data_IF_296142194434
#
_entry.id   IF_296142194434
#
_cell.length_a   1.000
_cell.length_b   1.000
_cell.length_c   1.000
_cell.angle_alpha   90.00
_cell.angle_beta   90.00
_cell.angle_gamma   90.00
#
_symmetry.space_group_name_H-M   'P 1'
#
loop_
_entity.id
_entity.type
_entity.pdbx_description
1 polymer ?
#
# COMPACT_ATOMS: atom_id res chain seq x y z
N UNK A 1 17.09 14.28 -17.41
CA UNK A 1 17.28 14.27 -16.34
C UNK A 1 16.64 13.06 -15.51
N UNK A 2 17.26 12.83 -14.37
CA UNK A 2 16.90 11.20 -13.80
C UNK A 2 16.16 11.84 -12.65
N UNK A 3 14.86 10.80 -12.35
CA UNK A 3 13.93 11.61 -11.29
C UNK A 3 14.14 10.93 -9.92
N UNK A 4 13.96 11.58 -8.95
CA UNK A 4 14.59 11.16 -7.34
C UNK A 4 12.74 10.88 -6.45
N UNK A 5 13.09 9.84 -5.56
CA UNK A 5 12.28 9.16 -5.45
C UNK A 5 12.36 8.69 -3.57
N UNK A 6 11.59 8.50 -2.76
CA UNK A 6 11.75 7.88 -1.40
C UNK A 6 10.93 6.74 -0.90
N UNK A 7 12.01 5.85 -0.41
CA UNK A 7 11.24 4.53 -0.01
C UNK A 7 11.54 4.75 1.61
N UNK A 8 10.48 4.43 2.43
CA UNK A 8 10.32 5.06 3.63
C UNK A 8 9.91 3.55 4.68
N UNK A 9 10.83 3.36 5.79
CA UNK A 9 10.36 2.53 6.54
C UNK A 9 9.54 2.67 7.77
N UNK A 10 9.39 4.10 7.80
CA UNK A 10 9.16 4.50 9.07
C UNK A 10 9.86 3.46 10.54
N UNK A 11 11.26 4.30 10.35
CA UNK A 11 11.89 3.75 11.75
C UNK A 11 11.93 4.73 12.66
N UNK A 12 11.85 4.20 13.47
CA UNK A 12 11.98 4.15 15.27
C UNK A 12 13.58 4.29 15.69
N UNK A 13 13.86 5.48 15.59
CA UNK A 13 15.27 6.13 15.96
C UNK A 13 16.08 5.87 17.58
N UNK A 14 16.45 5.91 17.67
CA UNK A 14 16.89 5.51 19.15
C UNK A 14 16.43 6.60 20.24
N UNK A 15 15.80 6.37 21.10
CA UNK A 15 15.32 7.35 22.09
C UNK A 15 13.98 7.79 21.99
N UNK A 16 13.49 7.47 20.65
CA UNK A 16 12.24 7.91 20.19
C UNK A 16 11.12 6.66 19.93
N UNK A 17 10.15 6.95 19.94
CA UNK A 17 8.90 6.11 19.97
C UNK A 17 8.18 6.02 18.33
N UNK A 18 7.26 4.94 18.63
CA UNK A 18 6.50 4.70 17.01
C UNK A 18 5.85 5.97 16.40
N UNK A 19 4.95 6.65 17.55
CA UNK A 19 4.51 8.08 16.95
C UNK A 19 5.21 9.14 16.72
N UNK A 20 6.52 8.76 17.14
CA UNK A 20 7.17 10.10 16.34
C UNK A 20 7.42 9.82 15.04
N UNK A 21 8.19 8.50 15.18
CA UNK A 21 8.56 7.81 13.73
C UNK A 21 7.40 8.22 12.38
N UNK A 22 6.19 7.93 12.49
CA UNK A 22 4.92 8.12 11.67
C UNK A 22 4.84 9.81 11.69
N UNK A 23 5.22 10.81 12.53
CA UNK A 23 4.89 11.73 12.13
C UNK A 23 6.70 12.71 11.68
N UNK A 24 7.72 11.80 11.35
CA UNK A 24 8.70 12.23 10.88
C UNK A 24 8.69 11.67 9.61
N UNK A 25 7.99 10.37 9.34
CA UNK A 25 7.94 9.93 7.77
C UNK A 25 6.49 11.14 7.07
N UNK A 26 5.81 11.31 7.93
CA UNK A 26 4.85 12.72 7.34
C UNK A 26 5.53 13.84 6.92
N UNK A 27 6.30 13.85 7.80
CA UNK A 27 7.12 14.94 7.50
C UNK A 27 8.18 15.26 6.39
N UNK A 28 8.74 14.08 6.70
CA UNK A 28 9.55 14.00 4.87
C UNK A 28 8.82 13.70 3.47
N UNK A 29 7.67 12.71 3.73
CA UNK A 29 6.58 13.39 2.68
C UNK A 29 6.25 14.43 2.24
N UNK A 30 5.82 15.20 3.27
CA UNK A 30 5.97 17.23 2.97
C UNK A 30 7.27 17.52 2.42
N UNK A 31 8.38 17.42 2.97
CA UNK A 31 9.32 18.16 2.03
C UNK A 31 9.58 17.63 0.75
N UNK A 32 9.30 15.85 0.60
CA UNK A 32 9.60 15.48 -0.45
C UNK A 32 8.57 15.90 -1.78
N UNK A 33 7.78 16.30 -1.05
CA UNK A 33 6.42 17.34 -2.14
C UNK A 33 7.00 18.46 -2.57
N UNK A 34 7.45 19.58 -1.68
CA UNK A 34 8.00 20.34 -1.95
C UNK A 34 9.16 20.35 -2.62
N UNK A 35 9.84 19.33 -2.83
CA UNK A 35 11.19 19.38 -3.57
C UNK A 35 10.71 18.91 -4.97
N UNK A 36 9.83 18.42 -5.24
CA UNK A 36 9.48 17.95 -6.41
C UNK A 36 9.86 16.16 -6.59
N UNK A 37 9.74 15.70 -5.58
CA UNK A 37 10.62 14.19 -5.57
C UNK A 37 9.12 13.64 -6.55
N UNK A 38 9.08 12.41 -7.39
CA UNK A 38 8.62 11.32 -8.00
C UNK A 38 6.82 10.82 -7.14
N UNK A 39 8.41 9.85 -6.48
CA UNK A 39 6.93 9.29 -5.21
C UNK A 39 7.79 8.68 -3.84
N UNK A 40 6.97 8.92 -2.75
CA UNK A 40 7.56 8.42 -1.56
C UNK A 40 6.71 6.91 -1.24
N UNK A 41 7.24 6.23 -1.05
CA UNK A 41 6.68 4.54 -0.70
C UNK A 41 6.91 4.38 0.83
N UNK A 42 6.23 3.71 1.44
CA UNK A 42 6.81 2.96 2.70
C UNK A 42 6.52 1.55 2.91
N UNK A 43 7.20 1.05 3.56
CA UNK A 43 7.13 -0.49 3.21
C UNK A 43 5.99 -1.14 4.79
N UNK A 44 5.96 -2.45 4.36
CA UNK A 44 5.33 -3.30 5.81
C UNK A 44 6.07 -3.93 5.84
N UNK A 45 6.04 -4.18 7.70
CA UNK A 45 6.58 -4.48 8.45
C UNK A 45 5.95 -5.08 9.79
N UNK A 46 6.02 -6.14 10.33
CA UNK A 46 5.38 -7.07 11.11
C UNK A 46 6.07 -7.61 12.09
N UNK A 47 5.98 -7.05 13.44
CA UNK A 47 6.82 -7.55 14.59
C UNK A 47 8.43 -7.67 14.36
N UNK A 48 8.80 -6.00 13.80
CA UNK A 48 10.04 -5.38 13.32
C UNK A 48 9.90 -4.44 14.73
N UNK A 49 10.68 -4.16 15.63
CA UNK A 49 10.63 -3.76 16.85
C UNK A 49 11.25 -2.18 16.26
N UNK A 50 12.49 -2.37 15.33
CA UNK A 50 12.13 -0.73 14.77
C UNK A 50 11.70 0.00 13.86
N UNK A 51 10.73 -0.33 13.21
CA UNK A 51 10.03 -0.56 12.03
C UNK A 51 8.29 0.26 12.79
N UNK A 52 7.55 1.41 12.43
CA UNK A 52 6.16 1.65 12.83
C UNK A 52 5.39 1.30 12.11
N UNK A 53 5.75 0.98 11.04
CA UNK A 53 4.51 0.53 9.85
C UNK A 53 4.52 -0.85 9.59
N UNK A 54 3.24 -0.99 10.12
CA UNK A 54 2.45 -2.65 9.49
C UNK A 54 1.30 -2.22 8.48
N UNK A 55 0.79 -1.36 8.52
CA UNK A 55 0.26 -1.05 7.61
C UNK A 55 -0.02 -0.04 6.30
N UNK A 56 0.62 -0.03 5.34
CA UNK A 56 0.99 1.11 4.67
C UNK A 56 0.06 1.74 4.31
N UNK A 57 -1.19 1.24 3.61
CA UNK A 57 -2.57 1.80 3.60
C UNK A 57 -2.68 2.92 3.97
N UNK A 58 -2.35 2.99 5.65
CA UNK A 58 -3.28 3.62 6.45
C UNK A 58 -2.20 4.89 5.96
N UNK A 59 -1.00 4.97 6.27
CA UNK A 59 0.23 5.75 6.18
C UNK A 59 -0.08 6.74 5.06
N UNK A 60 -0.40 5.66 4.00
CA UNK A 60 -0.39 6.18 2.58
C UNK A 60 -1.54 7.29 2.65
N UNK A 61 -2.74 7.05 3.40
CA UNK A 61 -4.07 7.79 3.39
C UNK A 61 -3.60 9.18 4.31
N UNK A 62 -3.42 8.87 5.28
CA UNK A 62 -2.25 9.88 6.11
C UNK A 62 -1.96 10.83 5.65
N UNK A 63 -0.83 10.68 4.52
CA UNK A 63 0.24 11.51 3.69
C UNK A 63 -0.53 12.07 2.47
N UNK A 64 -1.29 11.17 2.07
CA UNK A 64 -1.87 12.03 1.18
C UNK A 64 -3.02 13.05 1.33
N UNK A 65 -3.70 13.11 2.08
CA UNK A 65 -4.39 13.87 2.71
C UNK A 65 -3.29 15.30 3.15
N UNK A 66 -1.93 15.11 3.21
CA UNK A 66 -1.05 15.94 3.54
C UNK A 66 -0.02 16.53 2.79
N UNK A 67 -0.22 16.67 1.12
CA UNK A 67 0.43 16.39 0.42
C UNK A 67 -0.13 16.82 -0.71
N UNK A 68 0.17 17.64 -2.10
CA UNK A 68 -0.62 17.99 -2.88
C UNK A 68 -0.12 17.16 -4.25
N UNK A 69 1.22 17.17 -4.38
CA UNK A 69 1.51 16.59 -6.47
C UNK A 69 2.54 15.07 -5.52
N UNK A 70 3.29 14.81 -4.77
CA UNK A 70 3.70 13.39 -4.94
C UNK A 70 2.98 12.22 -4.92
N UNK A 71 3.15 11.39 -5.76
CA UNK A 71 2.79 10.10 -5.92
C UNK A 71 2.86 9.39 -4.51
N UNK A 72 2.23 8.61 -3.44
CA UNK A 72 2.09 7.95 -2.33
C UNK A 72 1.83 6.54 -2.67
N UNK A 73 2.55 5.63 -2.26
CA UNK A 73 2.50 4.17 -2.18
C UNK A 73 2.56 3.02 -1.68
N UNK A 74 2.94 1.97 -1.64
CA UNK A 74 3.19 1.15 -0.64
C UNK A 74 4.89 0.79 -1.60
N UNK A 75 5.57 0.51 -0.89
CA UNK A 75 6.66 -0.65 -0.89
C UNK A 75 6.99 -2.07 -0.31
N UNK A 76 6.82 -2.88 -0.04
CA UNK A 76 5.36 -2.84 -0.81
C UNK A 76 4.15 -3.46 0.03
N UNK A 77 3.39 -3.65 -0.30
CA UNK A 77 2.16 -4.51 0.28
C UNK A 77 2.26 -5.95 0.52
N UNK A 78 2.52 -6.86 1.36
CA UNK A 78 3.33 -7.99 1.59
C UNK A 78 1.58 -9.06 1.16
N UNK A 79 1.66 -9.04 0.00
CA UNK A 79 0.65 -9.89 -0.62
C UNK A 79 -0.02 -11.20 -0.04
N UNK A 80 1.24 -11.99 0.20
CA UNK A 80 1.14 -13.32 0.66
C UNK A 80 0.34 -13.37 1.93
N UNK A 81 -0.44 -12.37 3.18
CA UNK A 81 -1.04 -12.42 3.96
C UNK A 81 -2.61 -11.14 3.27
N UNK A 82 -2.74 -11.35 2.28
CA UNK A 82 -4.12 -10.72 2.05
C UNK A 82 -4.82 -11.13 1.49
N UNK A 83 -6.30 -11.06 1.28
CA UNK A 83 -6.78 -11.80 -0.17
C UNK A 83 -6.59 -10.03 -1.52
N UNK A 84 -6.54 -10.60 -2.41
CA UNK A 84 -6.41 -9.78 -3.57
C UNK A 84 -7.31 -8.34 -3.76
N UNK A 85 -8.40 -9.21 -3.51
CA UNK A 85 -10.03 -8.54 -3.70
C UNK A 85 -9.22 -6.90 -2.59
N UNK A 86 -9.40 -7.69 -1.46
CA UNK A 86 -9.31 -6.68 -0.45
C UNK A 86 -8.49 -5.53 -1.04
N UNK A 87 -7.14 -5.80 -1.25
CA UNK A 87 -6.09 -4.86 -1.12
C UNK A 87 -6.80 -3.93 -2.71
N UNK A 88 -7.30 -4.42 -3.67
CA UNK A 88 -7.93 -3.60 -4.77
C UNK A 88 -8.55 -2.76 -4.18
N UNK A 89 -9.72 -3.24 -3.13
CA UNK A 89 -10.57 -2.40 -2.59
C UNK A 89 -9.97 -0.95 -2.11
N UNK A 90 -8.65 -1.21 -1.05
CA UNK A 90 -8.20 -0.34 -0.59
C UNK A 90 -7.55 0.67 -1.37
N UNK A 91 -6.89 0.31 -2.53
CA UNK A 91 -6.33 1.23 -3.83
C UNK A 91 -7.47 1.74 -4.44
N UNK A 92 -8.60 1.11 -5.14
CA UNK A 92 -9.60 2.27 -5.44
C UNK A 92 -10.07 2.81 -4.99
N UNK A 93 -10.16 2.68 -3.53
CA UNK A 93 -10.51 3.80 -2.51
C UNK A 93 -9.94 5.12 -2.25
N UNK A 94 -8.25 4.61 -1.91
CA UNK A 94 -7.72 5.58 -2.17
C UNK A 94 -7.63 6.45 -3.90
N UNK A 95 -7.24 5.91 -4.62
CA UNK A 95 -7.29 6.23 -6.02
C UNK A 95 -8.63 7.02 -6.42
N UNK A 96 -9.77 6.93 -5.98
CA UNK A 96 -11.38 7.89 -6.01
C UNK A 96 -10.83 9.01 -5.17
N UNK A 97 -10.50 9.01 -4.36
CA UNK A 97 -9.90 10.35 -3.35
C UNK A 97 -9.00 11.32 -3.62
N UNK A 98 -7.99 10.50 -4.27
CA UNK A 98 -6.48 11.12 -4.64
C UNK A 98 -6.02 10.78 -6.24
N UNK A 99 -6.89 10.87 -7.23
CA UNK A 99 -6.76 10.74 -8.79
C UNK A 99 -5.12 10.76 -9.03
N UNK A 100 -5.16 10.23 -9.71
CA UNK A 100 -3.27 9.70 -10.28
C UNK A 100 -2.48 10.15 -9.58
N UNK A 101 -2.80 9.71 -8.14
CA UNK A 101 -1.61 9.86 -7.14
C UNK A 101 -0.96 8.86 -6.22
N UNK A 102 -1.94 7.74 -6.52
CA UNK A 102 -1.42 6.31 -6.09
C UNK A 102 -0.80 5.31 -6.52
N UNK A 103 0.15 4.75 -5.75
CA UNK A 103 0.83 3.36 -6.96
C UNK A 103 1.07 2.77 -5.46
N UNK A 104 0.50 1.42 -6.54
CA UNK A 104 0.78 -0.18 -5.71
C UNK A 104 1.92 -1.07 -6.03
N UNK A 105 2.90 -1.27 -5.06
CA UNK A 105 3.69 -1.99 -4.91
C UNK A 105 3.76 -3.24 -4.06
N UNK A 106 3.92 -4.27 -4.75
CA UNK A 106 3.34 -5.45 -3.67
C UNK A 106 4.74 -6.24 -3.39
N UNK A 107 4.68 -6.90 -2.13
CA UNK A 107 6.18 -7.91 -1.50
C UNK A 107 5.42 -9.55 -1.88
N UNK A 108 6.92 -10.43 -2.38
CA UNK A 108 6.47 -11.78 -1.68
C UNK A 108 7.06 -12.01 -1.10
N UNK A 109 7.55 -11.83 0.06
CA UNK A 109 8.44 -12.15 1.06
C UNK A 109 7.12 -12.23 2.69
N UNK A 110 6.91 -13.52 2.72
CA UNK A 110 5.51 -13.77 3.90
C UNK A 110 6.18 -13.67 5.47
N UNK A 111 7.23 -12.71 5.55
CA UNK A 111 8.00 -12.67 7.06
C UNK A 111 8.24 -14.02 8.30
N UNK A 112 7.86 -13.71 9.06
CA UNK A 112 8.19 -14.77 9.84
C UNK A 112 6.87 -15.73 10.33
N UNK A 113 7.37 -16.88 10.67
CA UNK A 113 6.42 -18.40 10.97
C UNK A 113 5.58 -17.69 11.91
N UNK A 114 5.75 -16.62 13.25
CA UNK A 114 4.89 -16.28 13.70
C UNK A 114 3.98 -15.21 13.10
N UNK A 115 4.99 -14.41 12.65
CA UNK A 115 3.45 -13.46 11.90
C UNK A 115 2.79 -13.86 10.87
N UNK A 116 3.63 -14.56 10.42
CA UNK A 116 2.72 -15.82 9.45
C UNK A 116 1.43 -16.60 9.98
N UNK A 117 1.75 -17.22 11.15
CA UNK A 117 0.34 -17.66 11.49
C UNK A 117 -0.30 -17.04 12.75
N UNK A 118 -0.01 -15.78 12.87
CA UNK A 118 -1.21 -14.82 13.52
C UNK A 118 -2.06 -14.28 12.35
N UNK A 119 -1.27 -13.80 11.07
CA UNK A 119 -1.98 -13.19 9.83
C UNK A 119 -3.15 -14.06 9.10
N UNK A 120 -2.72 -15.60 9.40
CA UNK A 120 -3.35 -16.30 8.43
C UNK A 120 -4.37 -17.49 9.50
N UNK A 121 -4.52 -17.32 10.72
CA UNK A 121 -5.81 -17.45 11.28
C UNK A 121 -5.84 -19.22 11.33
N UNK A 122 -6.50 -20.05 11.99
CA UNK A 122 -6.96 -21.33 12.39
C UNK A 122 -6.62 -22.81 10.84
N UNK A 123 -7.32 -22.15 9.98
CA UNK A 123 -7.55 -22.64 8.61
C UNK A 123 -7.10 -21.74 7.63
N UNK A 124 -6.10 -21.49 7.24
CA UNK A 124 -5.33 -20.80 5.57
C UNK A 124 -5.31 -21.49 4.55
N UNK A 125 -5.98 -20.80 3.57
CA UNK A 125 -5.91 -21.53 1.89
C UNK A 125 -5.24 -20.04 1.27
N UNK A 126 -4.48 -20.47 0.55
CA UNK A 126 -3.34 -19.71 0.04
C UNK A 126 -3.76 -19.90 -1.30
N UNK A 127 -3.84 -18.79 -1.95
CA UNK A 127 -4.00 -19.16 -3.17
C UNK A 127 -1.92 -18.50 -3.85
N UNK A 128 -2.02 -19.36 -5.01
CA UNK A 128 0.13 -19.09 -4.98
C UNK A 128 0.05 -17.32 -5.49
N UNK A 129 1.44 -17.15 -5.19
CA UNK A 129 1.60 -16.16 -5.23
C UNK A 129 1.37 -15.26 -6.92
N UNK A 130 1.58 -16.11 -7.62
CA UNK A 130 1.39 -15.49 -8.91
C UNK A 130 -0.44 -15.38 -9.39
N UNK A 131 -1.10 -16.31 -8.56
CA UNK A 131 -2.64 -16.60 -9.15
C UNK A 131 -3.27 -15.35 -7.62
N UNK A 132 -2.47 -14.83 -6.85
CA UNK A 132 -2.90 -13.64 -6.27
C UNK A 132 -2.25 -12.15 -7.24
N UNK A 133 -1.21 -12.39 -7.61
CA UNK A 133 -0.41 -11.13 -8.66
C UNK A 133 -2.21 -10.89 -9.84
N UNK A 134 -2.47 -12.32 -10.61
CA UNK A 134 -3.40 -12.36 -11.45
C UNK A 134 -4.54 -11.40 -10.89
N UNK A 135 -5.08 -12.34 -9.83
CA UNK A 135 -6.37 -12.20 -9.57
C UNK A 135 -6.37 -10.77 -8.98
N UNK A 136 -5.46 -10.12 -8.35
CA UNK A 136 -5.12 -8.49 -8.06
C UNK A 136 -5.49 -7.56 -9.29
N UNK A 137 -4.55 -7.94 -10.59
CA UNK A 137 -4.62 -7.35 -11.82
C UNK A 137 -6.19 -7.20 -12.13
N UNK A 138 -6.61 -8.02 -12.30
CA UNK A 138 -7.86 -8.42 -12.28
C UNK A 138 -8.76 -7.83 -11.56
N UNK A 139 -9.05 -7.53 -10.65
CA UNK A 139 -10.34 -7.10 -9.51
C UNK A 139 -9.54 -5.66 -9.87
N UNK A 140 -7.93 -4.64 -10.33
CA UNK A 140 -8.01 -3.19 -10.58
C UNK A 140 -8.73 -2.80 -11.70
N UNK A 141 -8.54 -4.30 -12.86
CA UNK A 141 -8.83 -3.68 -13.45
C UNK A 141 -10.79 -3.79 -14.05
N UNK A 142 -11.08 -4.47 -13.18
CA UNK A 142 -12.42 -5.00 -13.33
C UNK A 142 -13.34 -3.76 -13.88
N UNK A 143 -14.33 -3.96 -14.87
CA UNK A 143 -15.34 -2.22 -15.79
C UNK A 143 -16.60 -2.54 -14.77
N UNK A 144 -16.53 -4.22 -14.42
CA UNK A 144 -18.44 -4.28 -14.28
C UNK A 144 -18.98 -3.48 -12.76
N UNK A 145 -20.01 -3.40 -12.86
CA UNK A 145 -20.35 -2.20 -11.61
C UNK A 145 -21.12 -3.76 -10.53
N UNK A 146 -20.51 -3.21 -9.00
CA UNK A 146 -20.99 -4.59 -8.03
C UNK A 146 -22.58 -4.40 -8.41
N UNK A 147 -22.93 -5.88 -8.34
CA UNK A 147 -24.72 -6.23 -8.30
C UNK A 147 -25.14 -7.40 -7.42
N UNK A 148 -26.24 -7.44 -7.21
CA UNK A 148 -26.61 -8.64 -6.80
C UNK A 148 -26.02 -9.94 -7.00
N UNK A 149 -25.73 -9.86 -8.37
CA UNK A 149 -25.42 -10.77 -9.55
C UNK A 149 -23.85 -10.98 -10.06
N UNK A 150 -23.51 -9.65 -9.77
CA UNK A 150 -22.05 -9.50 -10.51
C UNK A 150 -20.87 -9.07 -9.21
N UNK A 151 -19.72 -9.92 -9.64
CA UNK A 151 -18.72 -9.25 -8.68
C UNK A 151 -17.95 -8.10 -9.28
N UNK A 152 -17.96 -6.65 -8.45
CA UNK A 152 -17.47 -6.11 -8.96
C UNK A 152 -16.88 -5.02 -7.92
N UNK A 153 -15.50 -4.34 -8.12
CA UNK A 153 -14.74 -3.54 -6.75
C UNK A 153 -15.30 -2.42 -6.24
N UNK A 154 -15.87 -2.03 -5.22
CA UNK A 154 -15.61 -0.96 -4.86
C UNK A 154 -14.57 0.05 -4.03
N UNK A 155 -14.33 1.45 -4.34
CA UNK A 155 -15.36 2.13 -5.12
C UNK A 155 -15.69 1.93 -6.65
N UNK A 156 -16.67 2.01 -7.56
CA UNK A 156 -16.20 1.95 -9.02
C UNK A 156 -15.83 3.36 -9.43
N UNK A 157 -14.63 2.94 -10.28
CA UNK A 157 -13.81 4.65 -11.10
C UNK A 157 -13.63 4.08 -12.07
N UNK A 158 -13.56 4.94 -12.88
CA UNK A 158 -13.18 4.72 -14.81
C UNK A 158 -12.20 4.68 -15.01
N UNK A 159 -10.81 5.46 -13.70
CA UNK A 159 -9.50 5.78 -13.93
C UNK A 159 -8.13 5.36 -13.42
N UNK A 160 -8.69 4.03 -12.99
CA UNK A 160 -7.13 3.03 -12.07
C UNK A 160 -6.80 3.32 -13.58
N UNK A 161 -5.36 3.52 -13.52
CA UNK A 161 -4.18 3.83 -14.67
C UNK A 161 -3.71 2.42 -14.27
N UNK A 162 -3.54 1.24 -15.19
CA UNK A 162 -2.41 0.71 -15.49
C UNK A 162 -1.71 1.00 -14.74
N UNK A 163 -1.34 0.73 -13.96
CA UNK A 163 0.34 -0.04 -12.96
C UNK A 163 1.31 -0.24 -14.55
N UNK A 164 2.26 0.72 -14.91
CA UNK A 164 3.05 0.58 -15.40
C UNK A 164 4.15 -0.49 -15.13
N UNK A 165 4.16 -2.09 -15.60
CA UNK A 165 5.34 -2.40 -15.22
C UNK A 165 6.78 -1.87 -15.81
#
# INVERSE_FOLDING_TARGET
MVKLSVLDYALIDEGKDAQKALQDSVTLAKLADRLGFKRIWFTEHHNVPAFACSSPELLMMHTLAQTNHIRVGSGGVMLPHYRPYKIAEHFRMMAALYPNRIDLGIGNNPGTTMVKQALDGINPTYDSYDESISLLRDYLTIKDKPSAHTLGVQPHIDHFQKCGY
#
